data_IF_040211062931
#
_entry.id   IF_040211062931
#
_cell.length_a   1.000
_cell.length_b   1.000
_cell.length_c   1.000
_cell.angle_alpha   90.00
_cell.angle_beta   90.00
_cell.angle_gamma   90.00
#
_symmetry.space_group_name_H-M   'P 1'
#
loop_
_entity.id
_entity.type
_entity.pdbx_description
1 polymer ?
#
# COMPACT_ATOMS: atom_id res chain seq x y z
N UNK A 1 -46.45 -1.29 -3.70
CA UNK A 1 -45.43 -1.43 -2.93
C UNK A 1 -45.30 0.17 -2.69
N UNK A 2 -45.01 0.52 -1.29
CA UNK A 2 -44.84 1.83 -1.10
C UNK A 2 -43.12 2.24 -1.47
N UNK A 3 -43.58 3.89 -1.52
CA UNK A 3 -42.12 4.32 -1.98
C UNK A 3 -40.80 4.68 -1.27
N UNK A 4 -41.15 4.28 -0.08
CA UNK A 4 -39.84 4.10 0.56
C UNK A 4 -39.92 2.86 0.77
N UNK A 5 -40.13 2.03 0.36
CA UNK A 5 -40.03 0.10 0.26
C UNK A 5 -39.07 0.55 -1.21
N UNK A 6 -39.55 0.76 -2.34
CA UNK A 6 -38.67 1.10 -3.71
C UNK A 6 -37.48 1.44 -3.31
N UNK A 7 -37.52 2.68 -2.62
CA UNK A 7 -35.89 3.64 -2.52
C UNK A 7 -35.19 2.85 -1.65
N UNK A 8 -35.87 1.78 -0.89
CA UNK A 8 -34.50 1.16 0.15
C UNK A 8 -34.17 0.09 -0.77
N UNK A 9 -34.79 -1.12 -1.40
CA UNK A 9 -34.50 -1.87 -2.31
C UNK A 9 -33.51 -1.52 -3.66
N UNK A 10 -34.32 -0.21 -3.94
CA UNK A 10 -32.73 -0.25 -5.02
C UNK A 10 -31.76 0.23 -4.66
N UNK A 11 -31.40 0.55 -3.23
CA UNK A 11 -29.81 1.32 -2.30
C UNK A 11 -29.55 -0.24 -2.06
N UNK A 12 -30.01 -1.05 -1.91
CA UNK A 12 -29.69 -2.27 -1.24
C UNK A 12 -29.28 -2.87 -2.40
N UNK A 13 -29.85 -2.75 -3.90
CA UNK A 13 -29.28 -3.50 -4.91
C UNK A 13 -27.94 -2.72 -5.60
N UNK A 14 -27.84 -1.54 -5.17
CA UNK A 14 -26.27 -0.89 -5.34
C UNK A 14 -25.66 -1.24 -4.45
N UNK A 15 -25.98 -1.20 -3.14
CA UNK A 15 -24.59 -1.58 -2.30
C UNK A 15 -24.25 -2.82 -2.69
N UNK A 16 -25.61 -4.18 -2.83
CA UNK A 16 -24.98 -5.07 -2.97
C UNK A 16 -23.95 -5.11 -4.22
N UNK A 17 -23.91 -4.97 -5.02
CA UNK A 17 -23.17 -4.66 -6.27
C UNK A 17 -21.89 -4.12 -6.18
N UNK A 18 -21.95 -2.95 -5.07
CA UNK A 18 -20.84 -2.32 -4.86
C UNK A 18 -19.84 -3.58 -3.88
N UNK A 19 -20.61 -4.39 -3.32
CA UNK A 19 -20.08 -5.16 -2.46
C UNK A 19 -19.28 -6.39 -2.78
N UNK A 20 -19.82 -6.49 -4.27
CA UNK A 20 -19.30 -7.97 -5.34
C UNK A 20 -18.60 -7.31 -6.18
N UNK A 21 -18.53 -6.11 -6.36
CA UNK A 21 -17.34 -5.60 -7.50
C UNK A 21 -16.20 -5.12 -6.89
N UNK A 22 -16.70 -4.34 -5.35
CA UNK A 22 -14.87 -3.81 -5.00
C UNK A 22 -14.08 -4.87 -4.38
N UNK A 23 -14.31 -6.36 -4.01
CA UNK A 23 -13.45 -7.23 -3.85
C UNK A 23 -12.52 -7.68 -5.03
N UNK A 24 -12.61 -7.37 -6.29
CA UNK A 24 -11.93 -7.19 -7.55
C UNK A 24 -10.84 -5.77 -7.71
N UNK A 25 -11.65 -4.77 -7.53
CA UNK A 25 -10.29 -4.02 -7.31
C UNK A 25 -9.17 -4.00 -6.24
N UNK A 26 -7.86 -3.64 -6.96
CA UNK A 26 -6.53 -3.89 -6.08
C UNK A 26 -6.66 -3.76 -4.73
N UNK A 27 -6.89 -2.47 -4.68
CA UNK A 27 -6.75 -0.76 -3.69
C UNK A 27 -8.01 -1.40 -2.55
N UNK A 28 -9.07 -2.13 -2.65
CA UNK A 28 -10.27 -2.43 -1.58
C UNK A 28 -9.11 -3.06 -0.31
N UNK A 29 -9.44 -2.49 0.45
CA UNK A 29 -8.62 -2.79 1.77
C UNK A 29 -7.43 -2.93 1.64
N UNK A 30 -6.75 -2.66 0.82
CA UNK A 30 -4.88 -2.60 0.84
C UNK A 30 -4.88 -1.11 1.29
N UNK A 31 -3.31 -0.90 1.24
CA UNK A 31 -2.76 -0.14 1.63
C UNK A 31 -2.26 0.84 0.56
N UNK A 32 -2.05 2.46 0.84
CA UNK A 32 -1.63 3.05 -0.13
C UNK A 32 -0.53 3.52 -0.65
N UNK A 33 0.39 2.97 0.17
CA UNK A 33 1.46 3.31 -0.38
C UNK A 33 2.22 1.42 0.03
N UNK A 34 3.45 1.61 -0.76
CA UNK A 34 3.92 0.40 -0.98
C UNK A 34 4.30 0.10 0.79
N UNK A 35 4.28 -1.37 1.02
CA UNK A 35 4.21 -1.99 2.21
C UNK A 35 5.34 -2.26 2.81
N UNK A 36 6.08 -2.17 1.38
CA UNK A 36 7.85 -2.44 1.62
C UNK A 36 8.52 -1.63 1.46
N UNK A 37 8.01 -0.15 1.71
CA UNK A 37 8.81 1.13 1.50
C UNK A 37 10.76 0.89 1.70
N UNK A 38 11.09 -0.05 2.61
CA UNK A 38 12.24 -0.17 2.63
C UNK A 38 13.41 -0.47 1.47
N UNK A 39 12.78 -1.07 0.51
CA UNK A 39 12.79 -0.99 -0.82
C UNK A 39 13.23 -0.15 -1.55
N UNK A 40 12.97 1.14 -1.29
CA UNK A 40 13.53 2.38 -1.55
C UNK A 40 14.29 2.99 -0.80
N UNK A 41 14.56 2.72 0.65
CA UNK A 41 15.07 3.42 1.29
C UNK A 41 16.67 3.98 0.63
N UNK A 42 17.32 5.01 0.74
CA UNK A 42 18.03 5.79 0.36
C UNK A 42 18.94 6.07 1.43
N UNK A 43 20.28 5.78 1.33
CA UNK A 43 21.39 6.22 2.60
C UNK A 43 22.51 6.83 1.75
N UNK A 44 23.46 7.89 2.31
CA UNK A 44 24.73 8.31 2.17
C UNK A 44 25.28 8.01 3.03
N UNK A 45 26.86 7.41 2.47
CA UNK A 45 27.30 6.88 3.32
C UNK A 45 28.71 7.65 2.87
N UNK A 46 29.67 7.75 3.81
CA UNK A 46 30.66 8.23 3.70
C UNK A 46 31.50 7.59 2.13
N UNK A 47 32.03 8.71 1.23
CA UNK A 47 32.27 8.88 -0.08
C UNK A 47 33.87 8.26 0.44
N UNK A 48 35.30 7.52 -0.22
CA UNK A 48 36.22 7.52 -0.28
C UNK A 48 36.93 8.87 -0.23
N UNK A 49 37.66 9.24 0.30
CA UNK A 49 38.19 10.73 0.64
C UNK A 49 39.72 10.67 0.07
N UNK A 50 39.24 11.44 -1.38
CA UNK A 50 40.82 11.62 -2.34
C UNK A 50 41.47 13.02 -1.48
N UNK A 51 42.07 12.86 -0.04
CA UNK A 51 42.68 13.85 0.36
C UNK A 51 43.74 13.18 0.88
N UNK A 52 44.50 12.24 0.27
CA UNK A 52 45.82 11.96 0.79
C UNK A 52 46.87 12.49 -0.44
N UNK A 53 47.42 13.63 -0.14
CA UNK A 53 48.44 14.31 -0.46
C UNK A 53 49.81 13.54 -0.66
N UNK A 54 50.67 12.60 -1.42
CA UNK A 54 51.45 11.44 -1.13
C UNK A 54 51.40 10.04 -1.14
N UNK A 55 51.88 9.74 -2.29
CA UNK A 55 52.07 8.00 -2.53
C UNK A 55 50.64 7.34 -3.53
N UNK A 56 50.70 6.98 -4.90
CA UNK A 56 49.54 6.53 -5.10
C UNK A 56 49.81 5.04 -4.60
N UNK A 57 49.36 5.27 -2.62
CA UNK A 57 49.28 3.44 -2.46
C UNK A 57 47.84 3.57 -2.30
N UNK A 58 47.41 2.07 -3.07
CA UNK A 58 45.79 1.56 -3.03
C UNK A 58 45.42 1.97 -2.46
N UNK A 59 44.06 2.42 -2.93
CA UNK A 59 42.65 2.48 -2.60
C UNK A 59 41.97 0.92 -1.92
N UNK A 60 42.27 0.91 -0.95
CA UNK A 60 42.17 -0.39 0.05
C UNK A 60 41.33 0.24 1.41
N UNK A 61 40.32 0.71 0.96
CA UNK A 61 39.20 0.76 1.94
C UNK A 61 38.16 0.11 1.51
N UNK A 62 38.09 -1.57 1.65
CA UNK A 62 37.44 -2.44 1.78
C UNK A 62 36.06 -1.96 2.05
N UNK A 63 35.47 -1.53 1.01
CA UNK A 63 33.64 -2.45 0.35
C UNK A 63 34.38 -3.67 0.04
N UNK A 64 33.88 -4.48 0.60
CA UNK A 64 34.52 -6.20 0.72
C UNK A 64 33.69 -6.36 0.06
N UNK A 65 33.28 -5.91 -1.71
CA UNK A 65 32.77 -6.31 -2.50
C UNK A 65 33.43 -7.63 -3.16
N UNK A 66 33.27 -8.52 -3.11
CA UNK A 66 33.78 -10.33 -3.41
C UNK A 66 34.71 -9.90 -4.35
N UNK A 67 36.43 -10.09 -4.11
CA UNK A 67 36.83 -10.40 -5.20
C UNK A 67 36.56 -11.62 -6.74
N UNK A 68 35.97 -10.93 -7.31
CA UNK A 68 35.68 -11.58 -8.87
C UNK A 68 34.71 -11.33 -10.06
N UNK A 69 33.80 -10.00 -9.67
CA UNK A 69 33.53 -8.96 -10.60
C UNK A 69 33.86 -7.67 -11.00
N UNK A 70 34.04 -7.30 -12.30
CA UNK A 70 34.33 -6.75 -12.80
C UNK A 70 33.09 -5.63 -12.91
N UNK A 71 32.53 -4.92 -11.51
CA UNK A 71 31.73 -3.99 -11.74
C UNK A 71 32.10 -2.51 -12.19
N UNK A 72 31.92 -2.01 -13.38
CA UNK A 72 32.07 -0.94 -13.85
C UNK A 72 30.90 -0.10 -12.01
N UNK A 73 31.77 0.84 -11.08
CA UNK A 73 31.14 1.52 -10.71
C UNK A 73 30.52 2.79 -11.38
N UNK A 74 29.42 2.96 -10.74
CA UNK A 74 28.55 4.05 -12.24
C UNK A 74 28.74 5.27 -11.46
N UNK A 75 29.87 6.05 -11.99
CA UNK A 75 29.66 7.68 -11.06
C UNK A 75 29.41 8.29 -11.94
N UNK A 76 28.16 9.30 -11.46
CA UNK A 76 27.16 10.24 -11.70
C UNK A 76 27.95 11.61 -11.21
N UNK A 77 28.21 12.48 -11.98
CA UNK A 77 28.03 13.94 -12.29
C UNK A 77 26.70 14.55 -11.46
N UNK A 78 26.43 15.19 -10.61
CA UNK A 78 25.08 16.03 -10.53
C UNK A 78 24.09 16.09 -11.37
N UNK A 79 24.83 17.02 -11.96
CA UNK A 79 24.13 17.96 -13.45
C UNK A 79 23.82 16.19 -14.15
N UNK A 80 24.33 15.42 -14.10
CA UNK A 80 23.29 14.29 -15.36
C UNK A 80 22.54 13.43 -14.63
N UNK A 81 22.18 13.46 -13.07
CA UNK A 81 20.90 12.88 -13.00
C UNK A 81 19.89 14.03 -13.15
N UNK A 82 18.58 12.94 -13.33
CA UNK A 82 17.62 12.93 -13.67
C UNK A 82 17.08 14.33 -12.60
N UNK A 83 15.66 14.98 -12.62
CA UNK A 83 15.96 16.44 -11.84
C UNK A 83 14.94 15.26 -10.98
N UNK A 84 14.44 14.26 -10.87
CA UNK A 84 13.92 13.12 -9.90
C UNK A 84 15.28 12.88 -8.67
N UNK A 85 16.01 12.78 -9.97
CA UNK A 85 17.03 11.34 -8.55
C UNK A 85 17.87 12.97 -8.05
N UNK A 86 17.95 14.12 -8.69
CA UNK A 86 18.73 15.22 -7.79
C UNK A 86 17.68 15.35 -6.38
N UNK A 87 16.60 15.79 -6.67
CA UNK A 87 15.63 15.88 -5.48
C UNK A 87 15.88 14.36 -4.88
N UNK A 88 15.80 13.43 -4.70
CA UNK A 88 16.03 12.53 -3.99
C UNK A 88 17.14 12.15 -3.17
N UNK A 89 18.64 12.65 -4.05
CA UNK A 89 19.96 13.11 -3.15
C UNK A 89 19.99 13.52 -2.56
N UNK A 90 19.56 15.06 -2.92
CA UNK A 90 19.52 16.38 -2.05
C UNK A 90 18.73 16.47 -0.57
N UNK A 91 17.11 15.13 -0.59
CA UNK A 91 16.57 14.83 0.10
C UNK A 91 17.26 13.97 1.44
N UNK A 92 17.94 13.33 1.10
CA UNK A 92 18.77 12.20 1.89
C UNK A 92 19.78 13.15 2.20
N UNK A 93 21.08 13.93 1.27
CA UNK A 93 21.86 14.89 1.85
C UNK A 93 21.70 15.64 2.83
N UNK A 94 20.11 16.09 3.27
CA UNK A 94 19.63 17.23 4.01
C UNK A 94 19.17 16.42 5.53
N UNK A 95 18.85 15.23 5.13
CA UNK A 95 18.40 14.32 6.30
C UNK A 95 19.28 14.39 7.33
N UNK A 96 18.95 14.13 9.01
CA UNK A 96 19.64 14.41 9.94
C UNK A 96 20.76 12.81 9.80
N UNK A 97 19.75 11.91 9.66
CA UNK A 97 20.32 10.96 9.60
C UNK A 97 21.52 10.01 8.20
N UNK A 98 21.02 11.43 7.42
CA UNK A 98 21.67 10.66 6.20
C UNK A 98 20.81 9.60 5.02
N UNK A 99 19.85 9.55 5.62
CA UNK A 99 19.04 8.11 5.22
C UNK A 99 17.34 9.20 5.02
N UNK A 100 16.73 8.75 3.45
CA UNK A 100 15.93 9.01 3.50
C UNK A 100 14.72 8.21 2.67
N UNK A 101 13.77 7.65 2.84
CA UNK A 101 13.16 6.90 2.12
C UNK A 101 11.93 7.42 1.87
N UNK A 102 11.79 7.44 0.24
CA UNK A 102 10.57 8.14 -0.45
C UNK A 102 9.23 7.18 0.06
N UNK A 103 7.88 8.08 -0.14
CA UNK A 103 6.87 7.42 0.08
C UNK A 103 6.58 7.02 -1.68
N UNK A 104 6.24 5.63 -1.48
CA UNK A 104 5.61 5.15 -3.28
C UNK A 104 4.42 4.22 -3.05
N UNK A 105 3.61 5.10 -3.97
CA UNK A 105 2.32 4.49 -3.77
C UNK A 105 2.05 3.37 -4.66
N UNK A 106 1.30 2.91 -4.17
CA UNK A 106 0.22 1.36 -5.07
C UNK A 106 0.06 1.95 -6.35
N UNK A 107 0.38 1.15 -7.79
CA UNK A 107 -0.16 1.44 -8.90
C UNK A 107 -1.34 1.52 -9.36
N UNK A 108 -2.05 0.67 -8.15
CA UNK A 108 -4.00 0.85 -8.10
C UNK A 108 -4.46 2.19 -7.79
N UNK A 109 -3.69 2.61 -6.91
CA UNK A 109 -4.20 4.34 -6.29
C UNK A 109 -4.32 4.95 -7.87
N UNK A 110 -5.10 6.20 -7.83
CA UNK A 110 -5.73 6.74 -8.50
C UNK A 110 -5.04 8.44 -8.56
N UNK A 111 -4.78 8.49 -7.15
CA UNK A 111 -4.05 9.69 -6.45
C UNK A 111 -3.21 9.33 -5.40
N UNK A 112 -1.99 9.80 -6.14
CA UNK A 112 -0.57 9.58 -5.28
C UNK A 112 -0.26 10.92 -4.58
N UNK A 113 0.92 10.76 -3.78
CA UNK A 113 1.20 12.23 -3.11
C UNK A 113 2.48 11.96 -2.81
N UNK A 114 3.21 10.50 -3.40
CA UNK A 114 4.62 10.84 -3.49
C UNK A 114 5.23 10.21 -5.42
N UNK A 115 5.77 9.28 -4.67
CA UNK A 115 5.80 8.57 -6.28
C UNK A 115 4.99 7.14 -6.65
N UNK A 116 5.07 7.24 -7.98
CA UNK A 116 4.75 5.86 -8.22
C UNK A 116 6.46 4.93 -8.66
N UNK A 117 6.27 3.81 -8.71
CA UNK A 117 7.35 3.24 -9.05
C UNK A 117 7.97 3.11 -10.00
N UNK A 118 7.44 3.76 -11.25
CA UNK A 118 7.42 4.02 -12.62
C UNK A 118 8.04 5.87 -13.00
N UNK A 119 8.07 6.17 -11.65
CA UNK A 119 8.70 7.84 -11.66
C UNK A 119 9.87 8.13 -10.89
N UNK A 120 10.33 6.79 -10.63
CA UNK A 120 11.29 6.91 -9.79
C UNK A 120 12.40 6.39 -10.88
N UNK A 121 14.22 6.77 -10.56
CA UNK A 121 14.95 7.78 -11.56
C UNK A 121 15.40 6.23 -11.80
N UNK A 122 15.48 6.00 -13.02
CA UNK A 122 16.24 4.50 -13.51
C UNK A 122 17.73 4.23 -12.88
N UNK A 123 18.11 5.20 -12.54
CA UNK A 123 19.52 5.67 -12.11
C UNK A 123 20.13 4.88 -10.84
N UNK A 124 19.08 4.58 -9.87
CA UNK A 124 18.97 3.97 -9.17
C UNK A 124 18.45 2.80 -9.12
N UNK A 125 19.57 1.78 -8.38
CA UNK A 125 18.82 0.27 -8.32
C UNK A 125 17.66 0.62 -6.68
N UNK A 126 16.65 0.04 -7.46
CA UNK A 126 15.54 -0.78 -5.87
C UNK A 126 14.85 -1.95 -5.73
N UNK A 127 14.90 -2.00 -4.42
CA UNK A 127 14.07 -3.56 -4.40
C UNK A 127 14.88 -4.02 -3.49
N UNK A 128 15.27 -5.46 -3.06
CA UNK A 128 16.19 -6.38 -2.55
C UNK A 128 17.09 -7.21 -2.89
N UNK A 129 18.00 -7.04 -2.64
CA UNK A 129 19.39 -7.86 -3.64
C UNK A 129 20.73 -7.85 -2.83
N UNK A 130 21.50 -8.37 -3.47
CA UNK A 130 22.68 -8.89 -2.21
C UNK A 130 23.87 -7.48 -1.89
N UNK A 131 24.69 -7.72 -1.62
CA UNK A 131 25.61 -6.36 -1.30
C UNK A 131 26.18 -6.13 -2.26
N UNK A 132 26.66 -7.14 -3.02
CA UNK A 132 27.31 -6.60 -4.54
C UNK A 132 26.52 -6.36 -5.91
N UNK A 133 25.46 -6.53 -5.77
CA UNK A 133 24.82 -6.06 -6.98
C UNK A 133 24.24 -4.66 -6.99
N UNK A 134 25.28 -3.76 -7.63
CA UNK A 134 24.64 -2.30 -8.16
C UNK A 134 23.81 -1.56 -7.77
N UNK A 135 24.20 -1.29 -5.84
CA UNK A 135 23.17 -0.29 -5.11
C UNK A 135 23.85 0.66 -4.87
N UNK A 136 25.06 0.80 -5.31
CA UNK A 136 25.99 1.74 -5.19
C UNK A 136 25.99 2.53 -6.04
N UNK A 137 25.89 3.75 -6.18
CA UNK A 137 26.08 5.13 -6.82
C UNK A 137 26.91 6.08 -6.41
N UNK A 138 28.32 6.61 -7.04
CA UNK A 138 29.15 7.56 -6.17
C UNK A 138 28.21 8.48 -7.37
N UNK A 139 27.92 9.68 -6.38
CA UNK A 139 27.83 11.26 -7.26
C UNK A 139 28.86 12.23 -6.60
N UNK A 140 28.95 12.87 -7.43
CA UNK A 140 29.53 13.90 -7.23
C UNK A 140 29.30 15.46 -7.07
N UNK A 141 28.80 15.84 -5.81
CA UNK A 141 28.53 16.98 -5.81
C UNK A 141 28.97 17.94 -4.64
N UNK A 142 29.24 19.31 -5.18
CA UNK A 142 29.69 20.58 -5.02
C UNK A 142 31.82 20.11 -4.32
N UNK A 143 32.11 19.39 -5.60
CA UNK A 143 33.40 18.97 -5.07
C UNK A 143 33.69 17.79 -4.15
N UNK A 144 32.80 17.29 -3.72
CA UNK A 144 32.99 16.01 -2.43
C UNK A 144 32.37 15.20 -3.44
N UNK A 145 32.62 13.71 -3.44
CA UNK A 145 32.27 12.65 -3.80
C UNK A 145 31.28 11.83 -2.51
N UNK A 146 29.88 11.04 -2.79
CA UNK A 146 29.12 10.52 -1.92
C UNK A 146 28.53 9.34 -2.61
N UNK A 147 28.75 8.40 -1.87
CA UNK A 147 28.35 6.67 -1.67
C UNK A 147 26.87 6.70 -1.64
N UNK A 148 26.15 6.97 -2.48
CA UNK A 148 24.89 6.91 -2.57
C UNK A 148 24.33 4.94 -2.63
N UNK A 149 23.52 4.39 -1.76
CA UNK A 149 23.08 3.59 -1.32
C UNK A 149 21.66 3.10 -1.27
N UNK A 150 20.79 2.81 -2.93
CA UNK A 150 19.60 2.75 -2.92
C UNK A 150 19.06 1.33 -2.24
N UNK A 151 18.23 0.83 -1.84
CA UNK A 151 17.06 -0.49 -1.56
C UNK A 151 17.43 -0.88 -0.13
N UNK A 152 17.65 -2.58 -0.28
CA UNK A 152 17.63 -3.30 0.91
C UNK A 152 18.68 -4.38 0.74
N UNK A 153 19.40 -4.89 1.61
CA UNK A 153 20.35 -6.19 1.29
C UNK A 153 19.26 -7.27 1.63
N UNK A 154 18.49 -7.29 2.20
CA UNK A 154 17.64 -8.63 2.46
C UNK A 154 16.00 -7.76 2.66
N UNK A 155 14.55 -8.32 2.15
CA UNK A 155 13.44 -8.75 2.50
C UNK A 155 13.06 -9.55 3.11
N UNK A 156 12.45 -9.50 3.92
CA UNK A 156 11.57 -10.09 5.01
C UNK A 156 9.99 -10.87 4.32
N UNK A 157 10.73 -12.02 3.40
CA UNK A 157 9.05 -12.20 3.16
C UNK A 157 7.93 -12.61 3.54
N UNK A 158 8.34 -12.79 5.42
CA UNK A 158 7.07 -13.42 6.32
C UNK A 158 6.72 -11.74 6.45
N UNK A 159 6.91 -10.53 6.33
CA UNK A 159 6.29 -9.06 7.02
C UNK A 159 5.23 -8.92 6.05
N UNK A 160 4.69 -9.24 5.20
CA UNK A 160 3.41 -9.11 4.12
C UNK A 160 2.36 -9.92 4.55
N UNK A 161 2.52 -11.40 4.96
CA UNK A 161 1.69 -12.20 4.53
C UNK A 161 0.60 -11.98 5.22
N UNK A 162 0.76 -11.62 6.65
CA UNK A 162 -0.45 -11.33 7.33
C UNK A 162 -1.38 -10.21 6.80
N UNK A 163 -0.92 -8.75 6.47
CA UNK A 163 -1.60 -7.96 5.51
C UNK A 163 -2.24 -8.47 4.17
N UNK A 164 -1.76 -9.61 3.09
CA UNK A 164 -2.39 -10.27 2.20
C UNK A 164 -3.14 -11.37 2.87
N UNK A 165 -3.45 -11.85 3.88
CA UNK A 165 -3.98 -13.00 4.80
C UNK A 165 -5.24 -11.61 4.83
N UNK A 166 -5.13 -11.14 6.05
CA UNK A 166 -6.33 -9.86 6.10
C UNK A 166 -6.67 -9.31 5.01
N UNK A 167 -6.57 -8.78 3.80
CA UNK A 167 -7.36 -8.20 2.96
C UNK A 167 -7.88 -9.40 2.66
N UNK A 168 -7.31 -10.56 1.66
CA UNK A 168 -8.76 -11.44 1.40
C UNK A 168 -9.47 -11.72 2.36
N UNK A 169 -9.50 -12.07 3.22
CA UNK A 169 -10.66 -12.37 4.59
C UNK A 169 -11.65 -11.12 4.24
N UNK A 170 -11.18 -10.02 4.46
CA UNK A 170 -11.87 -8.85 4.25
C UNK A 170 -12.47 -8.57 2.67
N UNK A 171 -12.45 -8.81 1.98
CA UNK A 171 -12.89 -9.24 0.59
C UNK A 171 -13.66 -10.36 0.38
N UNK A 172 -13.78 -11.54 1.22
CA UNK A 172 -14.23 -12.57 1.10
C UNK A 172 -15.79 -12.03 1.91
N UNK A 173 -15.35 -11.27 2.88
CA UNK A 173 -15.84 -10.99 4.16
C UNK A 173 -17.73 -9.58 2.97
N UNK A 174 -16.73 -8.89 2.02
CA UNK A 174 -17.35 -8.30 1.49
C UNK A 174 -18.63 -8.72 0.31
N UNK A 175 -18.16 -9.82 0.19
CA UNK A 175 -18.61 -10.81 -0.82
C UNK A 175 -19.51 -11.39 -0.33
N UNK A 176 -19.59 -12.09 0.75
CA UNK A 176 -20.48 -12.67 2.23
C UNK A 176 -21.71 -11.70 2.84
N UNK A 177 -21.42 -10.51 2.62
CA UNK A 177 -22.26 -9.62 2.93
C UNK A 177 -22.77 -9.03 1.68
N UNK A 178 -22.50 -9.02 0.64
CA UNK A 178 -23.27 -8.58 -0.70
C UNK A 178 -24.45 -9.93 -1.06
N UNK A 179 -24.19 -11.39 -1.00
CA UNK A 179 -24.80 -12.17 -1.18
C UNK A 179 -25.74 -12.74 0.04
N UNK A 180 -26.02 -11.92 1.09
CA UNK A 180 -26.40 -11.76 2.19
C UNK A 180 -27.79 -10.73 1.66
N UNK A 181 -27.35 -9.56 1.54
CA UNK A 181 -28.40 -8.52 0.92
C UNK A 181 -28.68 -8.57 -0.02
N UNK A 182 -28.51 -9.65 -1.13
CA UNK A 182 -28.86 -10.14 -2.39
C UNK A 182 -30.01 -10.93 -1.98
N UNK A 183 -29.55 -11.91 -1.01
CA UNK A 183 -30.77 -13.34 -0.58
C UNK A 183 -31.72 -12.58 0.02
N UNK A 184 -31.72 -11.27 1.05
CA UNK A 184 -32.44 -10.52 2.03
C UNK A 184 -33.57 -9.93 1.37
N UNK A 185 -32.88 -9.25 0.09
CA UNK A 185 -33.85 -8.33 -0.89
C UNK A 185 -35.01 -9.46 -1.86
N UNK A 186 -34.03 -10.05 -2.57
CA UNK A 186 -35.02 -11.22 -2.81
C UNK A 186 -36.24 -11.56 -2.17
N UNK A 187 -35.91 -12.64 -0.97
CA UNK A 187 -36.84 -12.51 -0.23
C UNK A 187 -38.24 -11.39 0.18
N UNK A 188 -37.47 -10.47 0.32
CA UNK A 188 -38.42 -9.27 0.28
C UNK A 188 -39.59 -8.77 -0.68
N UNK A 189 -39.12 -9.66 -1.50
CA UNK A 189 -39.65 -9.16 -2.98
C UNK A 189 -40.36 -9.98 -3.39
N UNK A 190 -40.27 -11.31 -2.52
CA UNK A 190 -41.20 -12.88 -2.97
C UNK A 190 -42.19 -12.87 -2.43
N UNK A 191 -43.17 -11.81 -1.43
CA UNK A 191 -43.89 -11.98 -0.83
C UNK A 191 -44.10 -12.86 0.45
N UNK A 192 -42.71 -13.63 0.68
CA UNK A 192 -42.57 -14.66 1.59
C UNK A 192 -41.69 -14.08 3.03
N UNK A 193 -42.15 -12.68 2.95
CA UNK A 193 -41.33 -11.43 3.63
C UNK A 193 -42.50 -11.62 5.53
N UNK A 194 -42.42 -12.41 6.00
CA UNK A 194 -43.42 -12.46 7.19
C UNK A 194 -43.07 -12.55 8.41
N UNK A 195 -42.52 -11.44 8.96
CA UNK A 195 -41.89 -11.17 10.43
C UNK A 195 -40.58 -10.60 10.52
N UNK A 196 -40.12 -10.30 9.47
CA UNK A 196 -38.36 -9.84 9.81
C UNK A 196 -38.82 -7.94 9.87
N UNK A 197 -38.68 -7.57 10.82
CA UNK A 197 -38.22 -5.67 11.31
C UNK A 197 -37.84 -4.91 10.08
N UNK A 198 -38.23 -4.07 9.79
CA UNK A 198 -37.99 -3.28 8.65
C UNK A 198 -36.84 -2.46 8.94
N UNK A 199 -36.16 -1.86 10.27
CA UNK A 199 -35.03 -1.32 10.94
C UNK A 199 -33.88 -2.55 10.74
N UNK A 200 -33.49 -4.18 10.30
CA UNK A 200 -32.69 -4.68 10.83
C UNK A 200 -31.91 -5.01 9.40
N UNK A 201 -33.31 -4.84 8.11
CA UNK A 201 -32.65 -4.83 7.00
C UNK A 201 -31.88 -3.64 6.06
N UNK A 202 -32.69 -2.55 7.40
CA UNK A 202 -31.88 -1.01 6.79
C UNK A 202 -30.48 -1.54 7.28
N UNK A 203 -30.70 -2.02 8.77
CA UNK A 203 -29.38 -2.23 9.55
C UNK A 203 -28.15 -2.77 8.80
N UNK A 204 -28.73 -4.15 7.79
CA UNK A 204 -27.40 -4.73 6.79
C UNK A 204 -27.00 -3.62 6.02
N UNK A 205 -28.08 -3.37 5.47
CA UNK A 205 -27.76 -2.36 3.85
C UNK A 205 -26.98 -1.27 4.60
N UNK A 206 -26.98 -0.20 6.02
CA UNK A 206 -26.12 0.38 6.02
C UNK A 206 -24.54 0.20 6.20
N UNK A 207 -25.20 -1.13 7.18
CA UNK A 207 -23.61 -1.96 7.56
C UNK A 207 -22.39 -1.74 6.10
N UNK A 208 -23.33 -3.00 5.46
CA UNK A 208 -22.93 -3.33 3.78
C UNK A 208 -22.76 -1.77 2.88
N UNK A 209 -22.71 -0.73 3.05
CA UNK A 209 -22.42 0.52 2.33
C UNK A 209 -21.63 1.56 3.32
N UNK A 210 -21.36 1.72 4.18
CA UNK A 210 -20.19 1.65 5.42
C UNK A 210 -18.91 0.96 4.57
N UNK A 211 -19.27 -0.70 5.07
CA UNK A 211 -17.93 -1.62 4.45
C UNK A 211 -17.47 -1.29 3.24
N UNK A 212 -18.54 -1.28 2.00
CA UNK A 212 -17.73 -0.92 0.80
C UNK A 212 -17.34 0.66 0.85
N UNK A 213 -17.50 1.89 1.34
CA UNK A 213 -17.45 2.84 1.56
C UNK A 213 -15.63 2.72 2.10
N UNK A 214 -15.87 1.93 3.28
CA UNK A 214 -14.02 1.88 4.18
C UNK A 214 -13.41 1.40 3.08
N UNK A 215 -13.69 0.25 2.86
CA UNK A 215 -12.99 -0.69 1.55
C UNK A 215 -12.45 0.16 0.56
N UNK A 216 -13.31 0.94 -0.12
CA UNK A 216 -12.92 1.70 -0.98
C UNK A 216 -12.13 2.60 -0.99
N UNK A 217 -11.95 3.86 -0.06
CA UNK A 217 -11.57 4.70 0.46
C UNK A 217 -10.06 3.99 1.67
N UNK A 218 -9.84 3.09 2.31
CA UNK A 218 -8.86 2.43 2.45
C UNK A 218 -7.68 3.03 2.30
N UNK A 219 -7.00 3.11 0.81
CA UNK A 219 -5.88 3.36 0.60
C UNK A 219 -5.53 5.34 0.62
N UNK A 220 -6.95 5.98 0.31
CA UNK A 220 -7.09 7.18 0.38
C UNK A 220 -6.64 7.73 1.66
N UNK A 221 -7.14 7.38 2.72
CA UNK A 221 -7.13 7.21 4.48
C UNK A 221 -5.44 7.38 4.76
N UNK A 222 -4.92 6.53 4.24
CA UNK A 222 -3.55 6.36 4.61
C UNK A 222 -2.83 7.31 4.09
N UNK A 223 -2.89 7.66 2.77
CA UNK A 223 -2.07 8.88 1.81
C UNK A 223 -2.26 9.82 2.42
N UNK A 224 -3.77 10.70 2.35
CA UNK A 224 -4.04 11.68 2.98
C UNK A 224 -4.86 11.87 4.31
N UNK A 225 -4.97 11.02 4.94
CA UNK A 225 -5.65 10.87 6.51
C UNK A 225 -4.37 10.72 6.95
N UNK A 226 -3.02 10.09 7.30
CA UNK A 226 -2.27 9.35 8.12
C UNK A 226 -3.04 8.41 8.66
N UNK A 227 -4.04 8.04 8.41
CA UNK A 227 -4.36 6.83 8.98
C UNK A 227 -3.94 5.84 8.52
N UNK A 228 -3.44 4.97 9.63
CA UNK A 228 -2.73 3.49 9.12
C UNK A 228 -3.91 2.61 8.96
N UNK A 229 -3.25 1.96 7.56
CA UNK A 229 -4.64 1.03 7.29
C UNK A 229 -4.90 -0.06 8.18
N UNK A 230 -4.50 -0.29 9.05
CA UNK A 230 -4.42 -1.31 10.35
C UNK A 230 -5.60 -0.92 11.15
N UNK A 231 -5.82 0.48 10.95
CA UNK A 231 -6.80 0.83 12.01
C UNK A 231 -8.00 0.85 11.28
N UNK A 232 -8.01 1.22 9.79
CA UNK A 232 -8.91 1.21 9.34
C UNK A 232 -10.01 -0.41 9.02
N UNK A 233 -9.00 -1.38 8.72
CA UNK A 233 -9.37 -2.74 9.01
C UNK A 233 -10.39 -3.15 10.16
N UNK A 234 -9.50 -2.66 11.45
CA UNK A 234 -10.06 -2.81 12.80
C UNK A 234 -11.41 -2.47 12.45
N UNK A 235 -11.43 -1.24 12.11
CA UNK A 235 -13.08 -0.61 12.17
C UNK A 235 -13.55 -1.28 11.22
N UNK A 236 -13.55 -1.42 9.57
CA UNK A 236 -14.22 -2.55 9.19
C UNK A 236 -14.86 -3.79 9.71
N UNK A 237 -13.69 -4.38 10.11
CA UNK A 237 -14.42 -5.88 11.22
C UNK A 237 -15.36 -5.29 12.26
N UNK A 238 -15.64 -4.63 12.90
CA UNK A 238 -16.59 -4.28 13.75
C UNK A 238 -17.69 -3.70 12.83
N UNK A 239 -17.76 -3.20 11.71
CA UNK A 239 -18.65 -2.92 11.09
C UNK A 239 -19.42 -4.23 10.36
N UNK A 240 -18.68 -5.00 9.41
CA UNK A 240 -18.64 -6.31 9.23
C UNK A 240 -19.48 -7.09 10.24
N UNK A 241 -19.01 -7.45 11.50
CA UNK A 241 -19.34 -8.11 12.71
C UNK A 241 -20.94 -7.22 12.82
N UNK A 242 -21.16 -6.30 12.90
CA UNK A 242 -23.04 -6.01 13.03
C UNK A 242 -23.79 -5.98 12.19
N UNK A 243 -22.85 -6.41 10.97
CA UNK A 243 -23.67 -6.70 9.37
C UNK A 243 -23.75 -8.23 9.55
N UNK A 244 -23.48 -9.53 9.83
CA UNK A 244 -22.99 -10.56 9.97
C UNK A 244 -23.81 -11.02 10.99
N UNK A 245 -23.96 -9.97 12.27
CA UNK A 245 -24.86 -10.74 13.50
C UNK A 245 -26.49 -10.13 12.85
N UNK A 246 -26.37 -9.19 12.38
CA UNK A 246 -27.93 -8.92 11.65
C UNK A 246 -28.12 -9.75 11.07
N UNK A 247 -28.00 -10.60 9.81
CA UNK A 247 -28.18 -11.78 9.05
C UNK A 247 -28.99 -12.94 9.76
N UNK A 248 -27.99 -13.12 10.49
CA UNK A 248 -28.17 -14.35 11.61
C UNK A 248 -29.15 -13.94 12.49
N UNK A 249 -29.60 -13.08 13.19
CA UNK A 249 -30.89 -12.59 13.97
C UNK A 249 -32.13 -12.83 12.41
N UNK A 250 -32.04 -12.38 11.23
CA UNK A 250 -33.01 -12.41 10.01
C UNK A 250 -33.46 -13.98 9.95
N UNK A 251 -32.09 -14.55 9.73
CA UNK A 251 -32.45 -15.99 9.11
C UNK A 251 -32.86 -16.60 10.25
N UNK A 252 -32.75 -16.33 11.54
CA UNK A 252 -33.04 -17.28 12.83
C UNK A 252 -34.48 -17.16 13.15
N UNK A 253 -34.98 -15.95 12.62
CA UNK A 253 -36.18 -15.02 13.16
C UNK A 253 -37.59 -16.01 12.60
N UNK A 254 -36.84 -16.77 10.98
CA UNK A 254 -37.78 -17.44 10.14
C UNK A 254 -38.31 -18.77 10.47
N UNK A 255 -37.56 -19.25 11.71
CA UNK A 255 -38.23 -20.93 11.64
C UNK A 255 -38.72 -20.41 13.38
#
# INVERSE_FOLDING_TARGET
>A
MDVKNTRLVAFAVLVALLLVALPFYPGTFSPGHDPNSYNYKHQIEEGPTENVTGEADNVTGNLDLGEETDVEQITYEYEELSPIAQVLFERTLNAESLTHTPAVCEEYVLICDGYYEHDLPSEFRYGAGGEDELRYSIIEFNGSQYLLRTGVLSSGAWENLHIAILVVLFRALMLLLGGAIITTTVIRLSDRWTGVNGGRYSALVGAGATFAVLGFLTPYLEIYGGIDYTSVLLASGVIAAIGYISVQYILRTRH
#
